data_IF_555655910342
#
_entry.id   IF_555655910342
#
_cell.length_a   1.000
_cell.length_b   1.000
_cell.length_c   1.000
_cell.angle_alpha   90.00
_cell.angle_beta   90.00
_cell.angle_gamma   90.00
#
_symmetry.space_group_name_H-M   'P 1'
#
loop_
_entity.id
_entity.type
_entity.pdbx_description
1 polymer ?
#
# COMPACT_ATOMS: atom_id res chain seq x y z
N UNK A 1 -18.43 -2.37 -0.01
CA UNK A 1 -17.55 -2.06 -0.26
C UNK A 1 -16.70 -3.01 -1.64
N UNK A 2 -16.25 -1.96 -2.81
CA UNK A 2 -15.67 -2.22 -3.73
C UNK A 2 -14.06 -2.37 -3.75
N UNK A 3 -13.37 -2.77 -4.31
CA UNK A 3 -11.75 -2.79 -4.66
C UNK A 3 -11.62 -2.63 -6.09
N UNK A 4 -11.22 -1.06 -6.05
CA UNK A 4 -10.77 -1.01 -7.54
C UNK A 4 -9.57 -0.92 -8.47
N UNK A 5 -9.60 -0.72 -9.25
CA UNK A 5 -8.37 -0.19 -9.82
C UNK A 5 -8.41 1.50 -9.74
N UNK A 6 -6.97 2.32 -9.29
CA UNK A 6 -7.04 3.85 -9.41
C UNK A 6 -7.52 4.19 -10.65
N UNK A 7 -8.35 5.56 -10.76
CA UNK A 7 -8.67 6.27 -11.55
C UNK A 7 -8.53 7.96 -11.67
N UNK A 8 -8.82 8.56 -12.65
CA UNK A 8 -8.88 9.74 -12.44
C UNK A 8 -9.58 10.82 -11.35
N UNK A 9 -10.55 9.78 -11.07
CA UNK A 9 -11.70 10.57 -9.96
C UNK A 9 -11.69 10.37 -8.92
N UNK A 10 -10.33 9.11 -8.74
CA UNK A 10 -10.03 8.71 -7.56
C UNK A 10 -9.18 10.14 -6.29
N UNK A 11 -8.54 10.27 -7.47
CA UNK A 11 -6.85 10.87 -7.16
C UNK A 11 -7.19 11.92 -6.01
N UNK A 12 -7.83 12.87 -5.61
CA UNK A 12 -8.12 13.86 -4.98
C UNK A 12 -8.73 13.10 -3.43
N UNK A 13 -9.52 12.08 -3.82
CA UNK A 13 -9.35 11.92 -2.35
C UNK A 13 -8.66 10.86 -1.87
N UNK A 14 -7.71 10.19 -2.72
CA UNK A 14 -6.17 9.27 -2.05
C UNK A 14 -5.59 10.36 -1.92
N UNK A 15 -5.15 11.49 -2.59
CA UNK A 15 -4.21 12.46 -1.94
C UNK A 15 -4.62 13.10 -0.46
N UNK A 16 -6.09 13.66 -0.56
CA UNK A 16 -6.28 13.88 1.16
C UNK A 16 -6.39 12.76 2.01
N UNK A 17 -6.47 11.18 1.74
CA UNK A 17 -6.06 10.26 2.75
C UNK A 17 -4.79 10.23 2.94
N UNK A 18 -3.80 10.72 1.99
CA UNK A 18 -2.43 10.73 2.43
C UNK A 18 -1.99 11.79 2.89
N UNK A 19 -2.61 12.95 3.70
CA UNK A 19 -2.94 14.48 4.19
C UNK A 19 -2.83 13.73 5.41
N UNK A 20 -4.13 13.19 5.59
CA UNK A 20 -4.76 12.86 7.18
C UNK A 20 -3.72 11.91 7.56
N UNK A 21 -3.67 10.48 7.05
CA UNK A 21 -2.50 9.57 7.27
C UNK A 21 -0.73 9.73 7.94
N UNK A 22 -0.45 10.62 6.71
CA UNK A 22 1.05 10.70 6.76
C UNK A 22 1.27 11.80 7.04
N UNK A 23 2.84 12.64 7.50
CA UNK A 23 3.68 13.33 7.77
C UNK A 23 4.07 13.81 6.57
N UNK A 24 4.96 13.01 5.53
CA UNK A 24 5.30 13.43 4.21
C UNK A 24 4.35 12.48 3.28
N UNK A 25 2.87 13.51 2.99
CA UNK A 25 1.98 12.74 2.17
C UNK A 25 2.65 12.89 0.25
N UNK A 26 1.99 12.34 -0.41
CA UNK A 26 1.98 12.38 -1.61
C UNK A 26 1.66 13.34 -2.02
N UNK A 27 1.87 14.13 -3.12
CA UNK A 27 1.62 15.16 -4.00
C UNK A 27 -0.14 14.69 -4.37
N UNK A 28 -0.47 15.10 -4.34
CA UNK A 28 -1.96 14.92 -5.70
C UNK A 28 -1.59 15.07 -7.18
N UNK A 29 -0.24 15.70 -7.41
CA UNK A 29 0.28 15.60 -8.68
C UNK A 29 0.95 14.68 -8.83
N UNK A 30 1.72 13.90 -8.02
CA UNK A 30 2.55 13.40 -7.90
C UNK A 30 1.53 11.38 -8.10
N UNK A 31 0.31 11.50 -7.30
CA UNK A 31 -0.43 10.56 -7.51
C UNK A 31 -1.38 10.23 -8.94
N UNK A 32 -1.44 11.09 -9.27
CA UNK A 32 -1.91 11.52 -10.57
C UNK A 32 -1.06 10.90 -11.86
N UNK A 33 0.45 11.14 -11.79
CA UNK A 33 1.45 10.64 -12.57
C UNK A 33 1.53 9.23 -12.26
N UNK A 34 0.99 8.61 -11.47
CA UNK A 34 1.25 7.29 -11.30
C UNK A 34 0.08 6.48 -12.44
N UNK A 35 -1.16 7.36 -12.69
CA UNK A 35 -2.03 6.71 -13.82
C UNK A 35 -1.48 7.00 -15.40
N UNK A 36 -0.38 7.24 -15.60
CA UNK A 36 0.66 7.24 -16.59
C UNK A 36 1.93 6.18 -16.58
N UNK A 37 1.91 5.73 -15.36
CA UNK A 37 3.60 4.86 -15.35
C UNK A 37 2.54 3.84 -14.99
N UNK A 38 3.70 2.88 -16.65
CA UNK A 38 3.47 1.63 -16.97
C UNK A 38 3.52 0.79 -16.11
N UNK A 39 4.71 1.02 -14.99
CA UNK A 39 4.84 0.47 -14.10
C UNK A 39 4.09 0.35 -12.63
N UNK A 40 3.24 1.02 -12.10
CA UNK A 40 2.50 0.72 -11.01
C UNK A 40 0.93 0.38 -11.60
N UNK A 41 0.68 -0.03 -10.13
CA UNK A 41 -0.44 -0.67 -9.78
C UNK A 41 -1.30 0.06 -9.00
N UNK A 42 -2.05 0.47 -8.52
CA UNK A 42 -2.59 1.16 -7.94
C UNK A 42 -4.46 1.08 -7.61
N UNK A 43 -4.46 0.50 -6.06
CA UNK A 43 -5.92 0.23 -6.01
C UNK A 43 -6.94 0.57 -4.50
N UNK A 44 -7.65 1.25 -5.38
CA UNK A 44 -8.41 2.01 -3.76
C UNK A 44 -9.84 0.94 -3.15
N UNK A 45 -10.42 1.07 -2.40
CA UNK A 45 -11.45 1.19 -1.63
C UNK A 45 -12.12 1.75 -1.77
N UNK A 46 -13.59 1.17 -2.09
CA UNK A 46 -14.89 2.47 -2.37
C UNK A 46 -15.78 2.19 -1.84
N UNK A 47 -16.48 2.93 -0.85
CA UNK A 47 -17.40 2.47 0.04
C UNK A 47 -18.76 3.89 -0.54
N UNK A 48 -19.91 3.78 -1.12
CA UNK A 48 -20.83 4.91 -0.96
C UNK A 48 -20.15 5.97 -2.17
N UNK A 49 -19.00 5.55 -2.80
CA UNK A 49 -19.14 6.36 -3.81
C UNK A 49 -17.69 7.10 -3.44
N UNK A 50 -17.53 6.99 -1.75
CA UNK A 50 -15.97 7.35 -0.89
C UNK A 50 -14.65 6.45 -1.46
N UNK A 51 -13.76 6.88 -1.32
CA UNK A 51 -12.30 6.22 -1.11
C UNK A 51 -11.97 6.21 0.50
N UNK A 52 -12.27 5.07 0.84
CA UNK A 52 -12.09 4.85 2.10
C UNK A 52 -10.57 4.03 2.17
N UNK A 53 -9.99 3.65 1.55
CA UNK A 53 -8.63 3.12 1.63
C UNK A 53 -7.98 2.84 0.37
N UNK A 54 -6.79 2.87 -0.07
CA UNK A 54 -6.02 2.35 -1.03
C UNK A 54 -4.62 1.86 -1.18
N UNK A 55 -4.33 1.67 -1.99
CA UNK A 55 -2.61 0.91 -1.48
C UNK A 55 -2.22 1.10 -3.02
N UNK A 56 -0.71 1.43 -3.02
CA UNK A 56 -0.12 1.56 -4.68
C UNK A 56 1.08 0.34 -4.40
N UNK A 57 1.88 0.30 -5.77
CA UNK A 57 2.74 -0.73 -5.68
C UNK A 57 3.68 -0.06 -7.60
N UNK A 58 4.60 -0.52 -7.17
CA UNK A 58 5.27 -0.56 -8.29
C UNK A 58 6.38 -1.76 -8.71
N UNK A 59 6.39 -2.12 -10.15
CA UNK A 59 7.10 -3.81 -10.88
C UNK A 59 7.85 -3.71 -11.84
N UNK A 60 9.25 -3.93 -11.46
CA UNK A 60 10.56 -3.50 -11.91
C UNK A 60 11.42 -4.89 -11.86
N UNK A 61 11.73 -6.15 -12.56
CA UNK A 61 10.68 -6.26 -14.10
C UNK A 61 9.25 -7.23 -13.83
N UNK A 62 9.83 -8.32 -12.63
CA UNK A 62 8.64 -8.84 -12.52
C UNK A 62 8.18 -9.22 -10.80
N UNK A 63 9.28 -7.98 -10.32
CA UNK A 63 9.33 -8.12 -8.58
C UNK A 63 8.40 -6.70 -8.61
N UNK A 64 7.68 -7.02 -7.32
CA UNK A 64 6.63 -5.76 -7.22
C UNK A 64 7.35 -5.09 -5.29
N UNK A 65 7.22 -4.07 -5.51
CA UNK A 65 7.34 -3.55 -4.25
C UNK A 65 6.05 -2.44 -3.70
N UNK A 66 5.47 -2.10 -2.63
CA UNK A 66 4.67 -1.63 -2.62
C UNK A 66 5.42 -0.67 -1.54
N UNK A 67 4.19 0.88 -2.35
CA UNK A 67 4.70 1.86 -1.83
C UNK A 67 3.98 2.67 -0.94
N UNK A 68 2.61 2.56 -0.66
CA UNK A 68 2.00 2.57 0.26
C UNK A 68 0.64 1.92 0.21
N UNK A 69 0.49 2.59 1.98
CA UNK A 69 -0.96 1.39 1.83
C UNK A 69 -1.51 2.40 3.24
N UNK A 70 -3.16 3.03 3.13
CA UNK A 70 -3.63 3.82 4.41
C UNK A 70 -5.24 3.35 4.08
N UNK A 71 -5.02 3.58 5.15
CA UNK A 71 -7.29 3.16 5.44
C UNK A 71 -7.79 4.62 6.22
N UNK A 72 -8.62 5.09 5.97
CA UNK A 72 -9.38 6.50 6.49
C UNK A 72 -9.48 6.35 7.97
N UNK A 73 -8.91 6.90 9.18
CA UNK A 73 -9.28 6.50 10.27
C UNK A 73 -10.42 6.00 10.76
N UNK A 74 -11.63 6.44 10.54
CA UNK A 74 -13.07 6.05 10.44
C UNK A 74 -13.40 4.78 9.89
N UNK A 75 -12.63 4.20 9.28
CA UNK A 75 -12.71 2.86 8.50
C UNK A 75 -12.01 1.73 8.85
N UNK A 76 -11.15 2.24 10.22
CA UNK A 76 -10.02 1.11 10.48
C UNK A 76 -10.52 0.05 11.29
N UNK A 77 -9.96 -1.17 11.49
CA UNK A 77 -10.60 -2.19 12.33
C UNK A 77 -11.54 -3.08 11.65
N UNK A 78 -11.58 -2.94 10.34
CA UNK A 78 -12.71 -3.33 9.17
C UNK A 78 -12.00 -4.34 8.49
N UNK A 79 -11.11 -4.55 8.51
CA UNK A 79 -10.48 -5.42 7.21
C UNK A 79 -9.86 -4.69 6.29
N UNK A 80 -10.27 -3.79 6.15
CA UNK A 80 -10.11 -3.17 4.69
C UNK A 80 -8.24 -2.82 4.24
N UNK A 81 -7.58 -3.22 4.73
CA UNK A 81 -6.46 -3.07 4.95
C UNK A 81 -5.95 -4.27 4.17
N UNK A 82 -6.47 -5.46 4.70
CA UNK A 82 -6.22 -6.69 4.58
C UNK A 82 -6.28 -7.08 3.03
N UNK A 83 -7.29 -6.48 3.19
CA UNK A 83 -8.28 -6.78 1.65
C UNK A 83 -7.61 -6.03 0.47
N UNK A 84 -7.24 -5.05 0.91
CA UNK A 84 -6.21 -4.00 -0.08
C UNK A 84 -4.83 -5.29 -0.55
N UNK A 85 -4.45 -5.35 0.34
CA UNK A 85 -2.86 -6.44 0.05
C UNK A 85 -3.56 -7.69 -0.12
N UNK A 86 -4.12 -8.60 -0.12
CA UNK A 86 -4.58 -9.82 -0.67
C UNK A 86 -5.32 -9.18 -2.13
N UNK A 87 -5.85 -8.16 -2.77
CA UNK A 87 -6.51 -7.38 -4.07
C UNK A 87 -5.12 -7.56 -4.78
N UNK A 88 -4.18 -7.09 -4.32
CA UNK A 88 -3.33 -6.22 -4.72
C UNK A 88 -2.04 -7.73 -5.12
N UNK A 89 -2.12 -8.54 -4.18
CA UNK A 89 -1.16 -9.67 -4.34
C UNK A 89 -1.69 -10.54 -5.52
N UNK A 90 -3.42 -10.48 -5.65
CA UNK A 90 -3.86 -11.27 -6.74
C UNK A 90 -3.55 -10.63 -8.12
N UNK A 91 -3.64 -9.28 -8.16
CA UNK A 91 -3.56 -8.16 -9.22
C UNK A 91 -2.19 -8.70 -9.68
N UNK A 92 -1.19 -8.31 -9.02
CA UNK A 92 0.42 -8.36 -9.36
C UNK A 92 0.50 -10.18 -9.81
N UNK A 93 0.12 -11.00 -9.50
CA UNK A 93 0.59 -12.48 -9.65
C UNK A 93 -0.29 -12.54 -11.34
N UNK A 94 -1.19 -12.02 -11.40
CA UNK A 94 -1.90 -11.96 -12.95
C UNK A 94 -1.04 -11.22 -13.82
N UNK A 95 -0.43 -9.99 -13.30
CA UNK A 95 0.62 -9.61 -14.21
C UNK A 95 1.83 -10.29 -14.15
N UNK A 96 1.95 -11.46 -13.82
CA UNK A 96 3.63 -11.90 -13.61
C UNK A 96 4.54 -11.33 -12.94
N UNK A 97 3.73 -11.01 -11.99
CA UNK A 97 4.51 -10.67 -10.65
C UNK A 97 4.81 -11.70 -9.77
N UNK A 98 5.97 -11.92 -9.28
CA UNK A 98 6.58 -12.92 -8.70
C UNK A 98 6.84 -12.85 -6.99
N UNK A 99 6.86 -11.66 -6.42
CA UNK A 99 6.85 -11.07 -5.30
C UNK A 99 6.56 -9.77 -5.29
N UNK A 100 5.80 -9.85 -4.14
CA UNK A 100 5.91 -8.36 -3.10
C UNK A 100 6.53 -8.25 -1.84
N UNK A 101 7.57 -6.74 -2.00
CA UNK A 101 7.86 -6.65 -0.70
C UNK A 101 7.56 -5.21 -0.29
N UNK A 102 7.62 -4.87 1.11
CA UNK A 102 7.38 -3.81 1.56
C UNK A 102 8.24 -3.34 2.75
N UNK A 103 7.87 -2.20 3.23
CA UNK A 103 8.91 -1.71 4.59
C UNK A 103 7.76 -1.20 5.22
N UNK A 104 7.89 -1.65 6.68
CA UNK A 104 7.02 -1.22 7.81
C UNK A 104 7.86 -0.81 9.23
N UNK A 105 7.30 -0.07 9.59
CA UNK A 105 8.39 0.26 11.33
C UNK A 105 8.21 -0.85 12.43
N UNK A 106 9.58 -1.09 12.25
CA UNK A 106 10.08 -1.98 13.34
C UNK A 106 8.93 -2.19 14.95
N UNK A 107 7.97 -1.13 15.15
CA UNK A 107 7.09 -1.14 16.13
C UNK A 107 5.92 -1.25 16.09
N UNK A 108 5.61 -1.47 14.54
CA UNK A 108 4.62 -1.49 14.25
C UNK A 108 3.89 -3.00 14.30
N UNK A 109 3.27 -3.22 15.90
CA UNK A 109 3.14 -4.52 15.66
C UNK A 109 1.72 -5.47 14.80
N UNK A 110 0.74 -4.04 14.70
CA UNK A 110 -0.67 -5.02 14.32
C UNK A 110 -0.59 -4.98 12.82
N UNK A 111 0.23 -4.54 12.15
CA UNK A 111 0.89 -4.06 10.93
C UNK A 111 1.33 -5.54 10.72
N UNK A 112 2.35 -5.72 11.16
CA UNK A 112 3.61 -7.06 11.14
C UNK A 112 2.65 -8.22 11.45
N UNK A 113 1.99 -8.10 12.46
CA UNK A 113 1.24 -9.31 12.15
C UNK A 113 -0.10 -9.83 11.39
N UNK A 114 -0.37 -8.61 10.55
CA UNK A 114 -1.09 -8.68 9.79
C UNK A 114 -0.51 -9.06 8.50
N UNK A 115 0.40 -8.54 7.93
CA UNK A 115 1.43 -9.40 6.98
C UNK A 115 2.02 -10.40 7.20
N UNK A 116 2.10 -10.50 8.37
CA UNK A 116 2.71 -12.02 8.43
C UNK A 116 0.95 -13.20 8.39
N UNK A 117 0.45 -12.59 8.77
CA UNK A 117 -1.17 -13.45 8.44
C UNK A 117 -1.07 -13.37 7.11
N UNK A 118 -0.85 -12.86 6.19
CA UNK A 118 -1.27 -12.87 4.66
C UNK A 118 -0.11 -14.05 4.27
N UNK A 119 0.84 -13.83 4.69
CA UNK A 119 1.93 -14.91 3.90
C UNK A 119 3.46 -14.50 4.08
N UNK A 120 3.31 -13.33 4.97
CA UNK A 120 5.02 -12.51 4.29
C UNK A 120 5.83 -12.81 5.56
N UNK A 121 6.83 -12.68 4.88
CA UNK A 121 8.14 -12.98 5.69
C UNK A 121 8.96 -11.95 5.98
N UNK A 122 9.86 -12.11 6.84
CA UNK A 122 10.77 -11.18 7.17
C UNK A 122 12.08 -11.27 5.71
N UNK A 123 12.64 -10.87 5.25
CA UNK A 123 13.69 -10.15 4.33
C UNK A 123 14.87 -9.46 5.06
N UNK A 124 14.40 -8.64 5.75
CA UNK A 124 15.88 -7.79 5.45
C UNK A 124 15.35 -6.65 7.20
N UNK A 125 16.06 -5.62 6.95
CA UNK A 125 16.11 -4.42 8.24
C UNK A 125 16.76 -3.48 7.05
N UNK A 126 16.20 -2.00 7.56
CA UNK A 126 17.19 -0.98 7.08
C UNK A 126 17.00 -0.05 8.28
N UNK A 127 18.24 -0.07 8.77
CA UNK A 127 18.49 0.62 10.27
C UNK A 127 18.32 2.47 10.13
N UNK A 128 17.45 2.90 10.62
CA UNK A 128 17.29 4.03 10.60
C UNK A 128 16.67 4.91 8.91
N UNK A 129 15.73 4.02 9.15
CA UNK A 129 15.09 4.42 7.60
C UNK A 129 14.05 5.43 7.47
N UNK A 130 12.53 4.97 9.02
CA UNK A 130 12.07 6.21 9.28
C UNK A 130 12.50 7.22 9.97
N UNK A 131 12.24 8.74 9.79
CA UNK A 131 11.68 9.77 10.80
C UNK A 131 10.53 10.16 11.14
N UNK A 132 10.28 10.84 12.52
CA UNK A 132 9.55 11.77 13.03
C UNK A 132 8.77 10.16 13.53
N UNK A 133 9.11 9.53 14.60
CA UNK A 133 10.05 9.45 15.00
C UNK A 133 11.51 8.77 14.39
N UNK A 134 12.46 8.67 14.52
CA UNK A 134 13.62 8.04 13.66
C UNK A 134 13.14 6.51 14.49
N UNK A 135 12.93 5.22 13.19
CA UNK A 135 13.07 4.03 13.83
C UNK A 135 13.51 3.11 12.61
N UNK A 136 13.60 2.13 12.77
CA UNK A 136 14.37 0.97 11.85
C UNK A 136 12.68 0.67 11.12
N UNK A 137 13.10 0.18 9.87
CA UNK A 137 12.26 -0.23 8.50
C UNK A 137 12.26 -1.91 8.84
N UNK A 138 11.41 -3.16 9.23
CA UNK A 138 11.40 -4.55 8.29
C UNK A 138 11.31 -4.51 7.21
N UNK A 139 12.07 -4.90 6.48
CA UNK A 139 11.85 -5.41 4.78
C UNK A 139 10.81 -7.04 4.83
N UNK A 140 9.49 -6.94 4.57
CA UNK A 140 8.83 -7.62 4.63
C UNK A 140 8.02 -8.36 3.35
N UNK A 141 8.16 -9.45 2.75
CA UNK A 141 8.40 -10.08 1.25
C UNK A 141 7.62 -11.57 1.36
N UNK A 142 6.60 -11.75 0.45
CA UNK A 142 5.99 -12.59 0.13
C UNK A 142 6.05 -13.01 -1.43
N UNK A 143 6.20 -14.36 -1.90
CA UNK A 143 6.27 -14.61 -2.87
C UNK A 143 4.95 -14.72 -3.58
N UNK A 144 4.23 -14.71 -4.54
CA UNK A 144 3.42 -14.76 -5.34
C UNK A 144 2.90 -15.86 -6.54
#
# INVERSE_FOLDING_TARGET
>A
MKILELRGEHVTQVAALERLCFADPWSEKSIASELNNPLALWLVAVEEEEVVGYIGSQTVPDESDMMNVAVHPDHRRRGIAQALVTALCDALKKRGSVSLTLEVRSSNEPAKAMYEKLGFGLAGRRPNYYRNPKEDALILRKML
#
